data_IF_324790094608
#
_entry.id   IF_324790094608
#
_cell.length_a   1.000
_cell.length_b   1.000
_cell.length_c   1.000
_cell.angle_alpha   90.00
_cell.angle_beta   90.00
_cell.angle_gamma   90.00
#
_symmetry.space_group_name_H-M   'P 1'
#
loop_
_entity.id
_entity.type
_entity.pdbx_description
1 polymer ?
#
# COMPACT_ATOMS: atom_id res chain seq x y z
N UNK A 1 13.57 14.39 -14.14
CA UNK A 1 12.41 13.40 -14.04
C UNK A 1 12.28 13.50 -12.37
N UNK A 2 10.95 12.92 -12.29
CA UNK A 2 10.72 12.71 -10.55
C UNK A 2 11.27 11.15 -10.40
N UNK A 3 11.44 11.38 -9.36
CA UNK A 3 11.79 9.94 -8.59
C UNK A 3 10.80 9.16 -8.32
N UNK A 4 10.95 7.86 -8.36
CA UNK A 4 10.25 6.85 -8.23
C UNK A 4 9.15 6.82 -6.81
N UNK A 5 10.02 7.53 -5.66
CA UNK A 5 9.17 8.02 -4.56
C UNK A 5 8.39 9.08 -4.97
N UNK A 6 9.21 9.62 -5.33
CA UNK A 6 7.54 11.63 -6.15
C UNK A 6 6.49 10.48 -6.78
N UNK A 7 6.61 10.18 -7.81
CA UNK A 7 5.89 9.20 -8.35
C UNK A 7 4.12 8.73 -7.23
N UNK A 8 4.96 7.62 -6.59
CA UNK A 8 4.06 7.43 -5.41
C UNK A 8 3.49 8.23 -3.94
N UNK A 9 4.29 8.99 -3.88
CA UNK A 9 3.68 9.88 -3.36
C UNK A 9 2.59 11.09 -3.55
N UNK A 10 2.52 11.88 -5.08
CA UNK A 10 1.67 12.29 -6.02
C UNK A 10 0.57 11.32 -6.24
N UNK A 11 0.61 9.80 -5.90
CA UNK A 11 -0.41 8.63 -6.10
C UNK A 11 -0.89 9.12 -4.84
N UNK A 12 -0.64 9.18 -3.44
CA UNK A 12 -1.15 9.10 -2.46
C UNK A 12 -2.03 10.20 -2.13
N UNK A 13 -1.53 11.31 -2.81
CA UNK A 13 -2.01 12.46 -3.07
C UNK A 13 -3.55 12.81 -3.45
N UNK A 14 -3.44 12.31 -4.66
CA UNK A 14 -4.29 12.01 -5.82
C UNK A 14 -5.75 10.96 -4.93
N UNK A 15 -5.24 9.74 -4.32
CA UNK A 15 -5.99 8.73 -3.68
C UNK A 15 -6.92 9.31 -2.43
N UNK A 16 -6.03 10.25 -2.06
CA UNK A 16 -6.39 11.33 -1.10
C UNK A 16 -7.61 12.33 -1.21
N UNK A 17 -7.89 12.20 -2.46
CA UNK A 17 -8.65 13.49 -3.04
C UNK A 17 -9.63 12.77 -3.28
N UNK A 18 -10.08 11.36 -4.34
CA UNK A 18 -10.49 10.82 -4.70
C UNK A 18 -11.79 9.96 -3.96
N UNK A 19 -10.71 9.53 -2.48
CA UNK A 19 -11.61 9.01 -1.21
C UNK A 19 -12.53 9.77 -0.52
N UNK A 20 -12.47 11.03 -0.78
CA UNK A 20 -13.06 12.21 0.22
C UNK A 20 -14.17 13.01 -1.00
N UNK A 21 -14.18 12.17 -2.38
CA UNK A 21 -15.15 12.69 -3.32
C UNK A 21 -16.33 12.20 -3.79
N UNK A 22 -16.34 11.00 -2.45
CA UNK A 22 -18.37 10.90 -2.22
C UNK A 22 -17.69 9.55 -1.03
N UNK A 23 -19.71 9.56 -0.62
CA UNK A 23 -19.65 8.59 0.37
C UNK A 23 -19.29 6.77 0.11
N UNK A 24 -19.08 6.47 -1.62
CA UNK A 24 -18.80 5.45 -1.75
C UNK A 24 -17.66 5.00 -2.26
N UNK A 25 -16.84 6.20 -2.26
CA UNK A 25 -15.11 5.80 -2.42
C UNK A 25 -15.06 6.11 -1.07
N UNK A 26 -15.43 6.42 0.09
CA UNK A 26 -14.50 6.48 1.22
C UNK A 26 -15.22 5.26 1.59
N UNK A 27 -16.51 4.37 1.80
CA UNK A 27 -16.83 3.01 2.17
C UNK A 27 -15.84 2.24 1.55
N UNK A 28 -15.61 2.30 0.01
CA UNK A 28 -14.76 1.53 -0.96
C UNK A 28 -13.58 1.06 0.05
N UNK A 29 -12.70 2.36 0.48
CA UNK A 29 -11.28 2.54 1.50
C UNK A 29 -11.52 1.94 2.73
N UNK A 30 -12.88 2.11 3.28
CA UNK A 30 -12.87 1.31 4.76
C UNK A 30 -13.10 -0.29 4.25
N UNK A 31 -13.15 -0.35 3.25
CA UNK A 31 -13.55 -2.48 3.16
C UNK A 31 -12.32 -3.17 3.21
N UNK A 32 -10.79 -2.01 2.60
CA UNK A 32 -9.59 -2.35 2.24
C UNK A 32 -8.56 -2.33 3.65
N UNK A 33 -9.17 -0.95 4.39
CA UNK A 33 -8.67 -0.98 5.41
C UNK A 33 -9.10 -1.65 6.79
N UNK A 34 -10.32 -2.08 6.38
CA UNK A 34 -10.83 -2.90 8.05
C UNK A 34 -10.17 -4.88 7.52
N UNK A 35 -9.30 -4.84 6.26
CA UNK A 35 -8.73 -6.07 6.46
C UNK A 35 -6.65 -5.75 6.95
N UNK A 36 -6.27 -4.95 6.42
CA UNK A 36 -5.12 -4.17 6.80
C UNK A 36 -5.31 -3.27 7.70
N UNK A 37 -6.03 -3.68 8.99
CA UNK A 37 -6.28 -2.72 10.15
C UNK A 37 -4.67 -2.56 10.81
N UNK A 38 -3.93 -3.53 10.58
CA UNK A 38 -2.28 -3.00 11.22
C UNK A 38 -1.48 -2.47 10.90
N UNK A 39 -1.49 -2.04 9.73
CA UNK A 39 -0.96 -0.85 8.96
C UNK A 39 -1.62 0.75 9.28
N UNK A 40 -0.22 1.47 9.45
CA UNK A 40 -0.59 2.85 9.24
C UNK A 40 -1.42 3.67 8.23
N UNK A 41 -2.22 4.56 8.62
CA UNK A 41 -3.36 5.18 7.38
C UNK A 41 -2.81 5.53 6.49
N UNK A 42 -1.48 5.86 5.99
CA UNK A 42 -0.70 6.19 4.86
C UNK A 42 -0.19 4.95 3.96
N UNK A 43 -0.06 3.90 4.35
CA UNK A 43 -0.06 2.36 3.85
C UNK A 43 -1.04 1.59 3.88
N UNK A 44 -2.42 2.03 4.44
CA UNK A 44 -3.76 1.57 4.02
C UNK A 44 -4.24 2.30 2.60
N UNK A 45 -3.78 3.70 2.66
CA UNK A 45 -4.00 4.30 1.65
C UNK A 45 -3.36 4.35 0.42
N UNK A 46 -2.02 3.55 0.42
CA UNK A 46 -1.16 3.40 -0.74
C UNK A 46 -1.70 1.98 -0.92
N UNK A 47 -1.86 1.03 -0.41
CA UNK A 47 -2.38 -0.15 -0.34
C UNK A 47 -3.70 -0.07 -1.23
N UNK A 48 -4.71 0.86 -0.50
CA UNK A 48 -6.06 1.00 -1.73
C UNK A 48 -5.82 1.30 -3.15
N UNK A 49 -5.05 2.59 -3.05
CA UNK A 49 -4.61 3.05 -4.33
C UNK A 49 -4.17 2.10 -5.34
N UNK A 50 -3.60 1.00 -5.13
CA UNK A 50 -2.49 0.09 -5.68
C UNK A 50 -3.57 -1.03 -5.74
N UNK A 51 -4.18 -1.66 -5.29
CA UNK A 51 -5.30 -2.79 -4.92
C UNK A 51 -6.02 -3.01 -4.10
N UNK A 52 -6.67 -2.38 -4.85
CA UNK A 52 -8.04 -2.37 -3.36
C UNK A 52 -9.01 -3.37 -3.14
N UNK A 53 -8.72 -4.66 -3.72
CA UNK A 53 -9.12 -6.17 -3.28
C UNK A 53 -8.26 -6.75 -2.55
N UNK A 54 -7.13 -6.33 -1.90
CA UNK A 54 -5.77 -6.94 -1.46
C UNK A 54 -6.52 -7.17 0.06
N UNK A 55 -6.04 -8.46 0.98
CA UNK A 55 -6.99 -9.08 1.60
C UNK A 55 -5.90 -9.06 2.83
N UNK A 56 -4.46 -9.64 2.37
CA UNK A 56 -3.53 -9.95 3.63
C UNK A 56 -2.25 -9.45 3.00
N UNK A 57 -1.22 -8.23 3.43
CA UNK A 57 -0.68 -7.77 2.91
C UNK A 57 0.89 -7.95 4.28
N UNK A 58 2.19 -8.31 3.53
CA UNK A 58 3.40 -8.92 4.45
C UNK A 58 4.41 -8.63 3.54
N UNK A 59 5.70 -8.09 3.83
CA UNK A 59 6.52 -7.99 3.39
C UNK A 59 7.00 -9.31 2.64
N UNK A 60 8.22 -9.58 1.50
CA UNK A 60 8.60 -10.38 1.22
C UNK A 60 8.92 -11.43 2.19
N UNK A 61 10.44 -11.37 3.11
CA UNK A 61 10.69 -12.20 3.73
C UNK A 61 9.39 -12.64 5.17
N UNK A 62 8.54 -11.64 5.43
CA UNK A 62 7.39 -12.26 6.35
C UNK A 62 6.56 -13.27 6.00
N UNK A 63 6.40 -13.06 4.40
CA UNK A 63 5.74 -14.18 3.77
C UNK A 63 6.78 -15.73 3.72
N UNK A 64 7.95 -15.76 3.66
CA UNK A 64 8.62 -17.02 3.43
C UNK A 64 9.29 -17.25 4.89
N UNK A 65 9.38 -16.87 5.61
CA UNK A 65 10.23 -17.02 6.72
C UNK A 65 9.66 -17.13 7.85
N UNK A 66 8.44 -16.37 8.35
CA UNK A 66 7.52 -16.80 9.31
C UNK A 66 6.43 -17.24 8.49
N UNK A 67 5.75 -17.20 7.33
CA UNK A 67 4.25 -17.93 7.15
C UNK A 67 4.26 -18.92 6.36
N UNK A 68 5.22 -19.37 6.10
CA UNK A 68 6.04 -20.73 5.49
C UNK A 68 5.31 -20.50 3.98
N UNK A 69 5.04 -19.08 3.54
CA UNK A 69 4.28 -18.56 1.74
C UNK A 69 5.57 -18.45 1.49
N UNK A 70 5.64 -18.64 -0.24
CA UNK A 70 6.37 -17.67 -0.70
C UNK A 70 5.85 -16.97 -1.72
N UNK A 71 6.66 -15.93 -2.28
CA UNK A 71 5.76 -14.66 -2.74
C UNK A 71 6.23 -14.80 -4.63
N UNK A 72 4.93 -15.59 -5.29
CA UNK A 72 5.53 -16.44 -6.87
C UNK A 72 6.17 -15.77 -7.72
N UNK A 73 7.15 -15.79 -8.50
CA UNK A 73 7.45 -14.90 -9.07
C UNK A 73 7.02 -14.32 -10.53
N UNK A 74 6.72 -13.24 -10.75
CA UNK A 74 6.01 -12.29 -11.27
C UNK A 74 4.97 -11.66 -10.34
N UNK A 75 4.80 -11.98 -8.94
CA UNK A 75 3.60 -11.39 -8.54
C UNK A 75 4.01 -9.81 -8.43
N UNK A 76 3.31 -8.70 -8.62
CA UNK A 76 3.73 -7.43 -8.72
C UNK A 76 3.57 -7.20 -6.98
N UNK A 77 4.70 -6.40 -6.40
CA UNK A 77 4.84 -6.02 -5.53
C UNK A 77 4.06 -4.25 -5.13
N UNK A 78 3.30 -3.92 -4.35
CA UNK A 78 2.21 -2.63 -3.48
C UNK A 78 3.63 -1.64 -3.11
N UNK A 79 3.92 -0.97 -3.44
CA UNK A 79 5.03 0.08 -2.93
C UNK A 79 4.46 1.07 -1.87
N UNK A 80 5.09 0.87 -0.53
CA UNK A 80 4.47 2.27 0.36
C UNK A 80 6.05 3.02 0.93
N UNK A 81 5.41 4.01 0.47
CA UNK A 81 6.06 5.51 0.67
C UNK A 81 6.80 5.43 2.30
N UNK A 82 8.19 5.43 2.69
CA UNK A 82 8.33 5.49 4.09
C UNK A 82 9.20 6.75 3.85
N UNK A 83 8.63 7.64 4.77
CA UNK A 83 9.43 8.89 5.03
C UNK A 83 10.06 9.36 6.21
N UNK A 84 10.34 8.42 6.98
CA UNK A 84 10.55 8.57 8.05
C UNK A 84 12.43 8.84 8.86
N UNK A 85 12.80 8.44 7.66
CA UNK A 85 13.92 9.21 7.96
C UNK A 85 14.50 10.17 7.01
N UNK A 86 16.03 10.29 6.92
CA UNK A 86 16.38 11.46 5.69
C UNK A 86 16.10 11.64 4.32
N UNK A 87 15.82 10.38 3.99
CA UNK A 87 15.43 10.48 2.35
C UNK A 87 14.37 9.49 2.49
N UNK A 88 13.29 10.01 1.81
CA UNK A 88 12.29 8.63 1.42
C UNK A 88 12.57 7.77 0.67
N UNK A 89 11.90 6.58 0.86
CA UNK A 89 12.57 5.01 0.67
C UNK A 89 11.14 4.67 0.20
N UNK A 90 11.09 3.88 -0.85
CA UNK A 90 9.92 2.45 -1.24
C UNK A 90 10.31 1.23 -0.41
N UNK A 91 9.45 0.87 0.50
CA UNK A 91 9.41 -0.35 0.95
C UNK A 91 8.43 -1.26 0.04
N UNK A 92 8.38 -2.48 -0.15
CA UNK A 92 6.87 -3.35 -0.65
C UNK A 92 6.50 -4.65 0.06
N UNK A 93 4.97 -4.59 -0.45
CA UNK A 93 4.37 -5.60 0.56
C UNK A 93 3.75 -6.23 -0.81
N UNK A 94 3.16 -7.29 -0.28
CA UNK A 94 2.62 -8.26 -1.63
C UNK A 94 1.58 -9.22 -0.48
N UNK A 95 0.32 -9.18 -1.47
CA UNK A 95 -0.91 -9.17 -0.98
C UNK A 95 -1.01 -11.10 -1.69
#
# INVERSE_FOLDING_TARGET
>A
MATKAQMYAQMADHAAVQLTSSWNEWMRFLDTASRLYKYPFHDQLMIYAQRPDATACAEYDLWNDKMGRYVRRGSKGIALVDDSGDRTRLRYVFD
#
